data_IF_734198315104
#
_entry.id   IF_734198315104
#
_cell.length_a   1.000
_cell.length_b   1.000
_cell.length_c   1.000
_cell.angle_alpha   90.00
_cell.angle_beta   90.00
_cell.angle_gamma   90.00
#
_symmetry.space_group_name_H-M   'P 1'
#
loop_
_entity.id
_entity.type
_entity.pdbx_description
1 polymer ?
#
# COMPACT_ATOMS: atom_id res chain seq x y z
N UNK A 1 -33.24 -16.54 39.65
CA UNK A 1 -31.94 -16.01 38.85
C UNK A 1 -33.36 -15.74 38.13
N UNK A 2 -33.23 -14.14 37.11
CA UNK A 2 -34.02 -13.89 36.39
C UNK A 2 -33.81 -12.32 35.58
N UNK A 3 -32.62 -11.50 36.55
CA UNK A 3 -32.01 -10.34 35.97
C UNK A 3 -31.01 -10.28 35.13
N UNK A 4 -30.29 -11.42 35.89
CA UNK A 4 -29.12 -11.40 34.20
C UNK A 4 -28.91 -12.64 33.74
N UNK A 5 -29.83 -12.86 33.14
CA UNK A 5 -30.32 -13.59 32.14
C UNK A 5 -30.74 -12.36 30.89
N UNK A 6 -31.74 -12.02 31.60
CA UNK A 6 -32.11 -10.59 30.56
C UNK A 6 -31.14 -9.29 30.18
N UNK A 7 -30.56 -9.06 31.39
CA UNK A 7 -29.26 -8.62 31.09
C UNK A 7 -28.24 -8.68 29.80
N UNK A 8 -27.47 -10.06 30.53
CA UNK A 8 -26.50 -10.75 29.70
C UNK A 8 -27.20 -10.63 27.92
N UNK A 9 -28.28 -10.85 27.40
CA UNK A 9 -29.40 -11.07 26.60
C UNK A 9 -29.24 -10.07 26.03
N UNK A 10 -29.49 -9.12 26.84
CA UNK A 10 -29.62 -7.42 26.18
C UNK A 10 -28.00 -7.17 25.57
N UNK A 11 -27.06 -7.40 26.37
CA UNK A 11 -25.80 -7.19 25.60
C UNK A 11 -24.92 -7.91 24.89
N UNK A 12 -25.59 -9.27 24.84
CA UNK A 12 -25.32 -9.98 23.59
C UNK A 12 -26.03 -9.27 22.36
N UNK A 13 -27.50 -9.33 22.38
CA UNK A 13 -28.07 -8.61 20.57
C UNK A 13 -27.34 -7.03 20.49
N UNK A 14 -26.93 -6.49 21.84
CA UNK A 14 -26.20 -5.23 21.34
C UNK A 14 -24.86 -5.35 20.76
N UNK A 15 -24.15 -6.58 21.28
CA UNK A 15 -22.77 -6.90 20.47
C UNK A 15 -22.89 -7.99 19.24
N UNK A 16 -23.83 -8.56 18.74
CA UNK A 16 -24.03 -9.20 17.18
C UNK A 16 -24.51 -8.06 16.46
N UNK A 17 -23.56 -8.44 15.42
CA UNK A 17 -23.73 -7.63 14.24
C UNK A 17 -25.35 -7.85 13.62
N UNK A 18 -26.65 -7.39 13.89
CA UNK A 18 -27.54 -7.58 13.26
C UNK A 18 -28.16 -6.36 12.82
N UNK A 19 -29.11 -6.72 11.72
CA UNK A 19 -29.90 -5.43 10.87
C UNK A 19 -30.09 -3.83 11.82
N UNK A 20 -30.41 -4.20 13.29
CA UNK A 20 -31.00 -3.37 14.07
C UNK A 20 -29.82 -3.01 15.16
N UNK A 21 -28.77 -3.68 15.34
CA UNK A 21 -27.72 -3.19 16.54
C UNK A 21 -27.22 -2.43 16.46
N UNK A 22 -26.49 -1.60 17.67
CA UNK A 22 -25.83 -0.53 17.59
C UNK A 22 -24.23 -0.88 17.36
N UNK A 23 -23.93 -2.24 17.42
CA UNK A 23 -22.76 -3.18 16.89
C UNK A 23 -22.64 -2.80 15.32
N UNK A 24 -23.66 -3.17 14.79
CA UNK A 24 -23.34 -2.68 13.03
C UNK A 24 -23.52 -1.24 12.58
N UNK A 25 -24.10 -0.41 13.17
CA UNK A 25 -23.72 1.37 13.27
C UNK A 25 -21.98 1.56 13.34
N UNK A 26 -21.47 1.00 14.73
CA UNK A 26 -20.03 1.30 14.62
C UNK A 26 -18.88 0.82 14.00
N UNK A 27 -19.83 -0.91 13.57
CA UNK A 27 -18.72 -1.53 12.49
C UNK A 27 -19.07 -0.87 11.25
N UNK A 28 -19.88 -0.03 10.69
CA UNK A 28 -19.95 0.05 9.67
C UNK A 28 -19.30 1.41 9.19
N UNK A 29 -18.93 2.16 10.83
CA UNK A 29 -18.52 3.39 10.13
C UNK A 29 -18.21 3.84 12.15
N UNK A 30 -17.21 3.25 12.32
CA UNK A 30 -16.43 3.64 13.40
C UNK A 30 -16.35 5.23 13.80
N UNK A 31 -16.60 5.24 15.14
CA UNK A 31 -16.69 7.06 15.40
C UNK A 31 -14.79 7.27 15.83
N UNK A 32 -14.29 6.90 15.03
CA UNK A 32 -12.37 6.84 15.57
C UNK A 32 -11.48 7.42 13.66
N UNK A 33 -10.58 7.92 14.27
CA UNK A 33 -10.02 8.32 12.90
C UNK A 33 -8.47 8.36 13.25
N UNK A 34 -8.32 6.84 12.72
CA UNK A 34 -7.09 6.58 12.69
C UNK A 34 -6.03 7.36 12.07
N UNK A 35 -4.64 7.48 12.62
CA UNK A 35 -3.33 7.94 11.97
C UNK A 35 -2.42 7.07 11.23
N UNK A 36 -2.54 6.94 9.85
CA UNK A 36 -1.31 6.27 9.30
C UNK A 36 0.08 6.96 9.47
N UNK A 37 1.25 6.83 10.16
CA UNK A 37 2.40 7.38 9.85
C UNK A 37 3.34 6.88 9.22
N UNK A 38 3.91 7.33 8.19
CA UNK A 38 4.58 6.47 7.49
C UNK A 38 6.02 7.28 7.03
N UNK A 39 7.30 6.49 7.02
CA UNK A 39 8.64 6.77 7.46
C UNK A 39 9.22 6.35 6.04
N UNK A 40 9.63 7.38 5.47
CA UNK A 40 10.37 7.21 4.37
C UNK A 40 12.09 7.44 4.40
N UNK A 41 12.75 6.62 4.12
CA UNK A 41 14.10 7.05 4.16
C UNK A 41 14.83 7.15 3.03
N UNK A 42 15.82 8.20 2.58
CA UNK A 42 15.86 9.35 1.93
C UNK A 42 17.73 8.51 1.80
N UNK A 43 18.02 8.31 0.15
CA UNK A 43 19.13 8.05 0.20
C UNK A 43 20.22 9.02 -0.53
N UNK A 44 20.99 9.44 0.51
CA UNK A 44 21.41 10.77 -0.02
C UNK A 44 22.94 10.43 -0.62
N UNK A 45 23.27 9.84 -0.89
CA UNK A 45 24.96 8.90 -1.47
C UNK A 45 24.42 7.99 -2.13
N UNK A 46 23.21 7.61 -2.73
CA UNK A 46 22.78 6.67 -3.75
C UNK A 46 24.00 6.10 -5.09
N UNK A 47 24.32 7.56 -5.56
CA UNK A 47 25.10 7.67 -6.67
C UNK A 47 26.07 7.02 -6.91
N UNK A 48 26.52 8.08 -5.43
CA UNK A 48 28.19 7.48 -5.14
C UNK A 48 28.37 6.50 -5.03
N UNK A 49 27.60 5.40 -4.31
CA UNK A 49 27.93 4.61 -3.85
C UNK A 49 27.51 3.00 -4.84
N UNK A 50 26.91 3.34 -5.86
CA UNK A 50 26.69 2.71 -7.26
C UNK A 50 27.86 3.14 -7.94
N UNK A 51 29.22 3.88 -7.93
CA UNK A 51 30.03 4.53 -8.20
C UNK A 51 31.12 3.67 -7.70
N UNK A 52 30.60 2.92 -6.75
CA UNK A 52 31.80 2.31 -6.19
C UNK A 52 32.81 3.32 -5.02
N UNK A 53 32.02 4.63 -4.83
CA UNK A 53 32.95 6.15 -4.42
C UNK A 53 32.65 5.67 -2.77
N UNK A 54 31.49 5.15 -2.44
CA UNK A 54 31.48 4.96 -0.96
C UNK A 54 30.98 3.98 -0.65
N UNK A 55 31.57 2.65 0.22
CA UNK A 55 31.68 1.95 0.89
C UNK A 55 30.15 1.23 1.61
N UNK A 56 29.42 2.60 1.84
CA UNK A 56 27.99 1.90 2.49
C UNK A 56 27.15 3.02 2.10
N UNK A 57 25.88 3.01 2.14
CA UNK A 57 24.69 3.53 1.84
C UNK A 57 24.28 4.76 3.32
N UNK A 58 24.18 5.64 2.33
CA UNK A 58 23.37 7.07 3.93
C UNK A 58 21.94 6.84 3.31
N UNK A 59 21.36 6.71 4.68
CA UNK A 59 20.26 6.89 4.81
C UNK A 59 19.70 7.77 5.84
N UNK A 60 18.65 8.62 5.35
CA UNK A 60 18.06 9.61 6.78
C UNK A 60 16.65 9.55 6.99
N UNK A 61 16.07 9.16 7.95
CA UNK A 61 14.46 9.46 8.18
C UNK A 61 14.09 10.69 7.46
N UNK A 62 12.98 10.99 6.85
CA UNK A 62 12.63 12.20 6.38
C UNK A 62 11.04 11.83 7.25
N UNK A 63 10.16 10.98 7.25
CA UNK A 63 8.98 11.01 8.05
C UNK A 63 9.26 11.32 9.31
N UNK A 64 7.73 11.21 10.20
CA UNK A 64 6.82 10.48 9.54
C UNK A 64 6.04 12.05 8.58
N UNK A 65 5.14 10.75 7.40
CA UNK A 65 4.16 11.51 6.68
C UNK A 65 2.33 11.22 7.34
N UNK A 66 2.54 11.75 7.73
CA UNK A 66 0.75 11.74 8.23
C UNK A 66 0.04 11.73 7.54
N UNK A 67 -1.24 10.63 7.68
CA UNK A 67 -2.47 10.76 7.12
C UNK A 67 -3.46 10.18 8.29
N UNK A 68 -4.62 10.84 8.23
CA UNK A 68 -6.15 10.74 8.75
C UNK A 68 -6.33 9.26 7.55
N UNK A 69 -6.90 8.11 7.82
CA UNK A 69 -7.34 7.09 7.42
C UNK A 69 -8.94 7.35 7.84
N UNK A 70 -9.68 7.15 6.85
CA UNK A 70 -11.11 7.17 7.22
C UNK A 70 -11.62 5.85 6.30
N UNK A 71 -12.57 4.63 7.36
CA UNK A 71 -12.63 3.49 6.56
C UNK A 71 -14.22 2.94 7.23
N UNK A 72 -14.78 2.70 6.08
CA UNK A 72 -16.23 2.75 6.04
C UNK A 72 -16.65 1.27 5.33
N UNK A 73 -18.10 0.23 6.19
CA UNK A 73 -17.95 -0.82 5.18
C UNK A 73 -19.16 -0.39 4.54
N UNK A 74 -18.95 -0.71 2.67
CA UNK A 74 -20.11 -0.33 2.03
C UNK A 74 -20.42 -1.60 1.31
N UNK A 75 -21.70 -1.69 0.59
CA UNK A 75 -22.65 -3.10 -0.12
C UNK A 75 -22.92 -3.66 1.25
N UNK A 76 -22.83 -4.27 2.63
CA UNK A 76 -23.01 -4.31 3.89
C UNK A 76 -24.81 -5.46 3.66
N UNK A 77 -24.42 -7.24 3.03
CA UNK A 77 -25.31 -7.77 2.90
C UNK A 77 -25.31 -8.59 4.19
N UNK A 78 -26.54 -8.74 5.24
CA UNK A 78 -26.88 -10.00 6.03
C UNK A 78 -27.33 -11.41 4.77
N UNK A 79 -26.58 -12.12 4.90
CA UNK A 79 -27.08 -13.67 4.33
C UNK A 79 -27.71 -14.41 5.27
N UNK A 80 -28.57 -15.66 4.98
CA UNK A 80 -29.06 -16.38 5.44
C UNK A 80 -28.27 -17.21 6.55
N UNK A 81 -27.55 -17.39 6.28
CA UNK A 81 -26.40 -18.21 6.82
C UNK A 81 -25.48 -17.84 7.92
N UNK A 82 -26.04 -16.96 8.82
CA UNK A 82 -24.95 -15.97 9.46
C UNK A 82 -23.95 -15.48 9.32
N UNK A 83 -23.48 -14.76 7.74
CA UNK A 83 -22.49 -14.09 7.67
C UNK A 83 -23.15 -12.82 7.31
N UNK A 84 -21.93 -11.85 6.92
CA UNK A 84 -22.26 -10.76 6.29
C UNK A 84 -21.39 -10.80 4.93
N UNK A 85 -21.94 -9.84 3.77
CA UNK A 85 -20.83 -9.63 2.82
C UNK A 85 -21.22 -8.12 3.14
N UNK A 86 -19.64 -7.85 3.11
CA UNK A 86 -19.10 -5.86 2.55
C UNK A 86 -18.10 -6.13 1.94
N UNK A 87 -17.60 -4.85 1.39
CA UNK A 87 -16.70 -4.19 0.54
C UNK A 87 -16.28 -3.16 1.92
N UNK A 88 -15.18 -2.87 2.02
CA UNK A 88 -14.20 -1.94 2.97
C UNK A 88 -13.95 -0.82 1.70
N UNK A 89 -14.46 0.66 2.12
CA UNK A 89 -13.87 1.55 1.02
C UNK A 89 -13.14 2.47 1.98
N UNK A 90 -11.45 2.62 1.83
CA UNK A 90 -10.83 3.38 2.73
C UNK A 90 -10.32 4.47 1.74
N UNK A 91 -10.47 5.86 2.65
CA UNK A 91 -9.81 7.01 1.92
C UNK A 91 -8.42 7.53 3.22
N UNK A 92 -7.39 8.11 2.27
CA UNK A 92 -6.62 8.94 3.11
C UNK A 92 -6.42 10.03 2.86
N UNK A 93 -6.92 10.95 4.10
CA UNK A 93 -6.35 12.63 4.28
C UNK A 93 -5.07 13.05 4.44
N UNK A 94 -4.11 13.92 3.70
CA UNK A 94 -2.63 14.04 4.44
C UNK A 94 -3.06 14.78 5.12
N UNK A 95 -2.36 15.11 6.54
CA UNK A 95 -2.31 16.05 7.84
C UNK A 95 -1.07 16.69 7.78
N UNK A 96 -0.54 17.50 6.94
CA UNK A 96 0.69 18.52 7.14
C UNK A 96 1.19 18.72 8.63
N UNK A 97 -0.09 19.14 9.46
CA UNK A 97 0.59 19.53 10.29
C UNK A 97 1.12 18.57 11.64
N UNK A 98 0.64 17.41 11.53
CA UNK A 98 1.86 16.02 12.22
C UNK A 98 2.67 15.79 11.05
N UNK A 99 2.73 16.28 10.49
CA UNK A 99 4.15 15.46 9.51
C UNK A 99 5.40 16.13 8.87
N UNK A 100 6.53 15.64 8.93
CA UNK A 100 8.26 16.13 9.19
C UNK A 100 8.23 16.93 7.65
N UNK A 101 8.06 16.37 6.35
CA UNK A 101 7.93 17.22 5.20
C UNK A 101 6.59 17.29 4.62
N UNK A 102 6.50 17.86 3.49
CA UNK A 102 5.18 17.78 2.49
C UNK A 102 5.45 16.46 1.34
N UNK A 103 4.34 16.34 1.41
CA UNK A 103 4.19 15.16 0.67
C UNK A 103 4.63 15.17 -1.20
N UNK A 104 4.83 16.57 -1.16
CA UNK A 104 5.36 16.83 -2.87
C UNK A 104 7.02 16.82 -2.78
N UNK A 105 7.68 16.88 -1.56
CA UNK A 105 9.35 16.91 -1.69
C UNK A 105 9.86 15.70 -2.35
N UNK A 106 11.29 15.88 -3.12
CA UNK A 106 11.63 14.80 -3.83
C UNK A 106 12.52 13.81 -2.64
N UNK A 107 12.79 12.84 -2.77
CA UNK A 107 12.88 12.11 -2.21
C UNK A 107 13.90 11.15 -2.89
N UNK A 108 14.89 10.48 -2.20
CA UNK A 108 15.88 9.22 -2.98
C UNK A 108 15.36 8.30 -2.32
N UNK A 109 14.80 7.16 -3.29
CA UNK A 109 14.41 6.62 -3.36
C UNK A 109 14.52 4.57 -4.16
N UNK A 110 15.16 3.83 -3.37
CA UNK A 110 14.98 2.35 -4.32
C UNK A 110 14.18 2.36 -5.11
N UNK A 111 13.93 1.99 -6.03
CA UNK A 111 13.56 1.45 -7.33
C UNK A 111 12.42 -0.01 -7.14
N UNK A 112 12.10 -0.23 -6.13
CA UNK A 112 11.54 -1.13 -5.41
C UNK A 112 10.29 -2.22 -6.97
N UNK A 113 9.72 -1.32 -7.82
CA UNK A 113 9.37 -1.89 -9.33
C UNK A 113 10.40 -3.24 -9.62
N UNK A 114 11.76 -2.57 -10.40
CA UNK A 114 13.05 -2.99 -10.86
C UNK A 114 13.27 -3.95 -9.60
N UNK A 115 13.49 -4.11 -8.09
CA UNK A 115 13.94 -5.09 -7.82
C UNK A 115 13.03 -6.29 -7.97
N UNK A 116 11.64 -5.90 -7.34
CA UNK A 116 10.68 -6.92 -7.78
C UNK A 116 10.69 -7.44 -9.11
N UNK A 117 10.90 -6.78 -10.33
CA UNK A 117 10.68 -7.51 -11.48
C UNK A 117 12.44 -8.39 -11.48
N UNK A 118 13.30 -7.97 -11.12
CA UNK A 118 14.38 -8.38 -10.86
C UNK A 118 14.29 -9.80 -10.38
N UNK A 119 13.76 -9.65 -9.28
CA UNK A 119 13.54 -11.28 -8.35
C UNK A 119 12.35 -12.39 -9.38
N UNK A 120 11.59 -11.85 -9.95
CA UNK A 120 10.29 -12.51 -10.55
C UNK A 120 11.14 -13.36 -11.93
N UNK A 121 12.13 -12.61 -12.68
CA UNK A 121 12.91 -12.59 -13.83
C UNK A 121 13.68 -14.25 -13.07
N UNK A 122 14.39 -14.27 -12.29
CA UNK A 122 15.55 -15.47 -12.23
C UNK A 122 14.61 -17.03 -12.09
N UNK A 123 13.26 -16.96 -12.00
CA UNK A 123 12.46 -17.83 -12.18
C UNK A 123 11.73 -18.34 -13.37
N UNK A 124 12.02 -17.54 -14.75
CA UNK A 124 11.97 -16.94 -15.95
C UNK A 124 12.97 -18.01 -17.23
N UNK A 125 12.76 -18.55 -18.16
CA UNK A 125 13.17 -19.30 -18.85
C UNK A 125 14.57 -18.23 -19.29
N UNK A 126 15.81 -19.05 -19.65
CA UNK A 126 16.97 -17.88 -19.77
C UNK A 126 16.43 -16.92 -20.99
N UNK A 127 16.19 -17.01 -21.64
CA UNK A 127 16.20 -16.54 -23.07
C UNK A 127 15.36 -15.50 -23.03
N UNK A 128 14.49 -15.55 -21.89
CA UNK A 128 13.51 -13.95 -21.11
C UNK A 128 14.65 -13.34 -20.00
N UNK A 129 15.30 -14.18 -19.47
CA UNK A 129 16.34 -13.40 -19.08
C UNK A 129 17.02 -12.68 -19.32
N UNK A 130 17.55 -13.24 -21.06
CA UNK A 130 18.42 -12.29 -21.44
C UNK A 130 17.54 -10.85 -21.84
N UNK A 131 16.70 -11.25 -22.48
CA UNK A 131 16.11 -10.20 -23.46
C UNK A 131 15.59 -8.68 -22.00
N UNK A 132 15.31 -9.07 -20.64
CA UNK A 132 14.75 -8.53 -19.73
C UNK A 132 15.96 -7.89 -18.99
N UNK A 133 17.45 -8.71 -19.18
CA UNK A 133 18.06 -7.60 -18.34
C UNK A 133 19.11 -6.95 -19.34
N UNK A 134 18.90 -7.11 -20.53
CA UNK A 134 19.09 -6.03 -21.01
C UNK A 134 17.99 -4.83 -20.97
N UNK A 135 17.08 -5.07 -21.27
CA UNK A 135 16.23 -3.86 -20.49
C UNK A 135 16.84 -3.13 -19.69
N UNK A 136 16.41 -4.02 -18.14
CA UNK A 136 16.69 -3.43 -17.11
C UNK A 136 17.99 -3.08 -16.79
N UNK A 137 19.17 -3.37 -17.15
CA UNK A 137 20.50 -2.15 -16.99
C UNK A 137 20.47 -0.84 -18.01
N UNK A 138 18.89 -0.26 -18.63
CA UNK A 138 19.17 0.77 -18.76
C UNK A 138 18.19 1.53 -17.52
N UNK A 139 18.33 0.96 -16.59
CA UNK A 139 17.44 1.46 -15.27
C UNK A 139 17.99 1.54 -14.49
N UNK A 140 17.81 2.87 -13.40
CA UNK A 140 18.67 3.60 -12.23
C UNK A 140 17.88 3.00 -11.13
N UNK A 141 18.72 1.95 -10.16
CA UNK A 141 18.23 1.43 -8.71
C UNK A 141 17.75 2.45 -7.85
N UNK A 142 18.10 3.36 -8.38
CA UNK A 142 17.08 4.53 -7.56
C UNK A 142 16.46 5.64 -8.37
N UNK A 143 15.76 6.15 -7.87
CA UNK A 143 14.62 6.79 -8.59
C UNK A 143 14.28 8.06 -7.03
N UNK A 144 14.56 9.41 -7.98
CA UNK A 144 14.03 10.75 -7.16
C UNK A 144 12.09 10.54 -7.29
N UNK A 145 11.80 10.28 -6.12
CA UNK A 145 10.30 10.50 -6.65
C UNK A 145 9.63 11.56 -5.39
N UNK A 146 8.07 11.93 -5.38
CA UNK A 146 7.97 12.52 -4.58
C UNK A 146 7.46 11.49 -3.71
N UNK A 147 6.62 11.98 -2.19
CA UNK A 147 6.82 10.96 -0.78
C UNK A 147 4.91 10.34 -1.07
N UNK A 148 4.44 11.19 -2.07
CA UNK A 148 3.01 11.27 -2.49
C UNK A 148 2.78 9.85 -3.86
N UNK A 149 4.02 10.26 -4.68
CA UNK A 149 4.10 9.09 -5.53
C UNK A 149 4.55 7.52 -5.08
N UNK A 150 5.82 7.59 -4.47
CA UNK A 150 5.91 6.25 -3.90
C UNK A 150 4.86 5.81 -3.31
N UNK A 151 4.33 6.47 -2.35
CA UNK A 151 3.13 5.89 -1.83
C UNK A 151 2.21 5.38 -2.18
N UNK A 152 1.18 6.25 -2.85
CA UNK A 152 0.17 6.20 -3.71
C UNK A 152 0.13 5.72 -4.95
N UNK A 153 1.78 6.15 -5.50
CA UNK A 153 1.58 5.56 -7.33
C UNK A 153 2.20 6.26 -8.04
N UNK A 154 3.02 6.03 -9.02
CA UNK A 154 3.39 6.87 -10.18
C UNK A 154 3.58 5.78 -11.42
N UNK A 155 3.51 5.70 -12.32
CA UNK A 155 3.73 5.36 -13.46
C UNK A 155 4.99 4.69 -13.66
N UNK A 156 5.50 2.93 -13.78
CA UNK A 156 6.35 2.54 -13.92
C UNK A 156 6.76 1.91 -15.56
N UNK A 157 7.70 2.75 -16.33
CA UNK A 157 8.30 2.19 -17.44
C UNK A 157 8.31 0.69 -17.36
N UNK A 158 8.79 -0.22 -16.17
CA UNK A 158 9.39 -1.32 -16.85
C UNK A 158 7.63 -2.20 -16.49
N UNK A 159 6.34 -1.81 -15.54
CA UNK A 159 5.53 -2.63 -15.70
C UNK A 159 4.70 -2.57 -17.23
N UNK A 160 4.63 -1.26 -17.14
CA UNK A 160 4.10 -1.01 -19.15
C UNK A 160 5.06 -1.94 -20.01
N UNK A 161 5.77 -2.19 -19.97
CA UNK A 161 6.69 -3.11 -21.32
C UNK A 161 6.24 -4.77 -20.59
N UNK A 162 6.22 -5.50 -19.28
CA UNK A 162 5.86 -6.26 -19.04
C UNK A 162 4.08 -6.29 -19.62
N UNK A 163 3.18 -5.82 -19.62
CA UNK A 163 2.19 -5.73 -19.97
C UNK A 163 2.28 -5.85 -21.99
N UNK A 164 3.32 -5.33 -22.05
CA UNK A 164 3.30 -5.42 -23.83
C UNK A 164 3.98 -6.54 -24.39
N UNK A 165 5.18 -7.17 -23.41
CA UNK A 165 5.60 -8.41 -24.00
C UNK A 165 5.24 -9.59 -23.08
N UNK A 166 4.87 -9.44 -22.11
CA UNK A 166 4.67 -10.48 -21.29
C UNK A 166 3.36 -11.16 -21.51
N UNK A 167 2.82 -11.86 -22.55
CA UNK A 167 1.72 -12.65 -22.92
C UNK A 167 1.29 -13.84 -22.18
N UNK A 168 0.92 -13.72 -21.26
CA UNK A 168 1.53 -15.24 -19.85
C UNK A 168 1.68 -15.33 -18.63
N UNK A 169 1.23 -14.17 -17.95
CA UNK A 169 1.18 -14.18 -16.54
C UNK A 169 -0.50 -13.26 -16.20
N UNK A 170 -1.01 -13.79 -15.99
CA UNK A 170 -2.77 -13.57 -15.59
C UNK A 170 -2.92 -12.26 -14.54
N UNK A 171 -3.97 -11.70 -15.13
CA UNK A 171 -4.71 -10.58 -14.89
C UNK A 171 -4.87 -10.20 -13.22
N UNK A 172 -3.48 -10.09 -12.44
CA UNK A 172 -3.16 -9.84 -11.28
C UNK A 172 -2.79 -7.63 -11.49
N UNK A 173 -2.43 -7.31 -11.90
CA UNK A 173 -1.61 -6.08 -12.48
C UNK A 173 -1.67 -5.62 -13.46
N UNK A 174 -3.25 -4.76 -14.12
CA UNK A 174 -3.60 -4.51 -15.40
C UNK A 174 -3.20 -2.92 -14.95
N UNK A 175 -2.29 -2.39 -14.28
CA UNK A 175 -1.56 -1.36 -13.97
C UNK A 175 -0.53 -0.66 -14.33
N UNK A 176 -0.66 0.42 -15.13
CA UNK A 176 0.83 0.51 -15.30
C UNK A 176 1.54 1.77 -14.05
N UNK A 177 1.14 1.50 -13.17
CA UNK A 177 1.25 2.10 -11.73
C UNK A 177 1.68 1.17 -10.79
N UNK A 178 2.85 1.69 -9.88
CA UNK A 178 3.57 1.14 -8.92
C UNK A 178 2.97 2.41 -7.76
N UNK A 179 2.20 1.68 -6.83
CA UNK A 179 2.83 2.68 -5.32
C UNK A 179 3.03 1.26 -3.78
N UNK A 180 3.46 1.93 -3.66
CA UNK A 180 3.42 0.87 -1.93
C UNK A 180 1.90 0.78 -1.13
N UNK A 181 1.42 1.41 -1.28
CA UNK A 181 -0.09 1.19 -0.63
C UNK A 181 -1.26 1.31 -2.05
N UNK A 182 -0.68 1.43 -2.85
CA UNK A 182 -2.23 1.01 -4.00
C UNK A 182 -3.15 -0.10 -4.17
#
# INVERSE_FOLDING_TARGET
MWFTEIYNDSIISSLVLSHNSTAVKWWKTPPLDPELRIHLFNYTNADRYLKGLDKKLKVEDVGPFVYKEKFEKVNVTFNNNHTISYRENRSYKFVPQKSKGHQYDKIILPNIALLTASSVLRYESQWKQVLANTFLTGQKAFKTLTAHQFIWGYEEPILALRNKFGGGGGDMLNTNEFGMLK
#
